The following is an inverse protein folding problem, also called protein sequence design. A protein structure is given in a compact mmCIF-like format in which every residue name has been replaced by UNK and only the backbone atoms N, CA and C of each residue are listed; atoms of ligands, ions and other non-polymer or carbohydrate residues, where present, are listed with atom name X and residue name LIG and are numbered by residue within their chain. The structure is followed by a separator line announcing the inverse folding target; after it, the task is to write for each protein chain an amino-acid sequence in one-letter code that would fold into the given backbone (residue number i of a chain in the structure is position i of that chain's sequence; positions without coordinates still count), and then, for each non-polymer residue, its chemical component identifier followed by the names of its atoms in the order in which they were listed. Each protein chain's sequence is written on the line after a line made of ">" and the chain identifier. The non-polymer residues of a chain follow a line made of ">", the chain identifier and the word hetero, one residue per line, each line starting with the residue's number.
data_IF_796787587670
#
_entry.id   IF_796787587670
#
_cell.length_a   1.000
_cell.length_b   1.000
_cell.length_c   1.000
_cell.angle_alpha   90.00
_cell.angle_beta   90.00
_cell.angle_gamma   90.00
#
_symmetry.space_group_name_H-M   'P 1'
#
loop_
_entity.id
_entity.type
_entity.pdbx_description
1 polymer ?
#
# COMPACT_ATOMS: atom_id res chain seq x y z
N UNK A 1 -7.62 12.07 -22.88
CA UNK A 1 -6.61 11.95 -22.17
C UNK A 1 -6.85 11.60 -20.81
N UNK A 2 -6.63 10.43 -20.25
CA UNK A 2 -6.61 9.85 -18.80
C UNK A 2 -5.55 10.50 -18.29
N UNK A 3 -5.97 10.91 -16.84
CA UNK A 3 -4.27 11.13 -15.55
C UNK A 3 -5.09 10.14 -14.91
N UNK A 4 -3.91 9.05 -14.59
CA UNK A 4 -3.70 7.65 -13.63
C UNK A 4 -3.49 8.55 -12.33
N UNK A 5 -4.45 8.10 -11.74
CA UNK A 5 -4.10 8.66 -10.03
C UNK A 5 -3.33 7.49 -9.76
N UNK A 6 -2.04 8.16 -8.44
CA UNK A 6 -0.68 7.30 -7.78
C UNK A 6 -1.05 7.10 -6.91
N UNK A 7 -0.53 6.27 -6.23
CA UNK A 7 -1.19 5.66 -4.73
C UNK A 7 0.28 5.94 -4.61
N UNK A 8 0.52 7.27 -3.17
CA UNK A 8 2.29 7.14 -2.91
C UNK A 8 2.32 6.18 -1.53
N UNK A 9 2.73 4.97 -1.66
CA UNK A 9 3.10 4.25 -0.47
C UNK A 9 3.93 4.97 0.29
N UNK A 10 4.10 5.14 1.88
CA UNK A 10 4.74 5.73 3.04
C UNK A 10 5.39 4.82 3.85
N UNK A 11 6.35 4.99 4.77
CA UNK A 11 6.49 3.92 6.06
C UNK A 11 5.32 5.11 7.25
N UNK A 12 5.85 5.04 8.19
CA UNK A 12 4.69 5.03 9.37
C UNK A 12 4.97 6.54 9.72
N UNK A 13 5.97 6.80 9.34
CA UNK A 13 6.62 8.63 9.41
C UNK A 13 6.33 9.13 8.11
N UNK A 14 5.79 9.03 6.95
CA UNK A 14 5.02 10.01 6.33
C UNK A 14 6.33 10.04 4.89
N UNK A 15 7.51 9.30 5.08
CA UNK A 15 8.64 9.22 4.43
C UNK A 15 8.10 8.07 2.89
N UNK A 16 8.47 8.50 1.85
CA UNK A 16 7.45 7.90 0.36
C UNK A 16 8.18 6.88 0.37
N UNK A 17 7.93 5.87 0.51
CA UNK A 17 8.29 4.45 -0.22
C UNK A 17 8.61 3.64 -1.70
N UNK A 18 7.41 3.86 -2.38
CA UNK A 18 7.21 3.20 -3.63
C UNK A 18 5.55 3.88 -4.11
N UNK A 19 5.37 4.02 -5.68
CA UNK A 19 4.38 4.60 -5.66
C UNK A 19 3.49 3.20 -7.05
N UNK A 20 2.31 3.18 -6.48
CA UNK A 20 1.55 2.22 -7.66
C UNK A 20 0.10 2.82 -8.03
N UNK A 21 -0.13 2.59 -9.43
CA UNK A 21 -1.29 2.89 -10.09
C UNK A 21 -2.18 2.91 -9.66
N UNK A 22 -3.31 3.51 -9.81
CA UNK A 22 -4.94 2.90 -9.14
C UNK A 22 -5.27 1.19 -9.62
N UNK A 23 -5.47 0.83 -8.75
CA UNK A 23 -5.97 -0.73 -9.59
C UNK A 23 -4.72 -1.85 -8.97
N UNK A 24 -3.56 -0.93 -9.59
CA UNK A 24 -2.44 -1.67 -9.39
C UNK A 24 -2.63 -2.82 -7.98
N UNK A 25 -0.72 -3.68 -7.98
CA UNK A 25 -0.90 -4.44 -6.40
C UNK A 25 -0.26 -4.04 -5.89
N UNK A 26 0.08 -4.43 -4.72
CA UNK A 26 1.44 -4.74 -3.81
C UNK A 26 1.43 -6.25 -3.15
N UNK A 27 2.75 -6.39 -3.50
CA UNK A 27 3.28 -7.25 -2.80
C UNK A 27 3.33 -7.57 -1.12
N UNK A 28 2.62 -8.56 -0.20
CA UNK A 28 2.45 -8.48 1.15
C UNK A 28 4.06 -9.46 1.64
N UNK A 29 4.47 -9.50 2.03
CA UNK A 29 5.06 -10.74 2.79
C UNK A 29 5.75 -10.95 4.02
N UNK A 30 5.11 -11.98 4.66
CA UNK A 30 5.13 -12.20 5.87
C UNK A 30 6.59 -13.09 6.10
N UNK A 31 6.89 -12.95 7.26
CA UNK A 31 8.06 -13.62 8.28
C UNK A 31 8.34 -14.99 8.09
N UNK A 32 7.33 -15.89 7.51
CA UNK A 32 7.15 -16.96 7.59
C UNK A 32 7.75 -18.05 5.80
N UNK A 33 7.44 -16.74 5.08
CA UNK A 33 7.86 -17.06 3.48
C UNK A 33 6.22 -17.02 3.08
N UNK A 34 5.66 -16.93 3.36
CA UNK A 34 4.79 -17.03 3.24
C UNK A 34 4.32 -15.13 2.03
N UNK A 35 3.02 -15.46 0.67
CA UNK A 35 3.19 -13.63 0.39
C UNK A 35 1.40 -13.99 0.05
N UNK A 36 1.25 -12.51 -0.17
CA UNK A 36 -0.24 -12.24 -0.31
C UNK A 36 0.04 -11.03 -1.40
N UNK A 37 -1.27 -10.97 -2.07
CA UNK A 37 -1.30 -9.84 -3.13
C UNK A 37 -2.61 -9.06 -2.77
N UNK A 38 -2.44 -7.20 -2.91
CA UNK A 38 -3.59 -6.77 -2.09
C UNK A 38 -3.73 -5.68 -3.63
N UNK A 39 -5.13 -5.74 -4.20
CA UNK A 39 -5.26 -4.77 -5.21
C UNK A 39 -5.65 -3.60 -4.27
N UNK A 40 -5.24 -2.25 -5.25
CA UNK A 40 -5.15 -1.26 -4.45
C UNK A 40 -5.52 -0.19 -5.26
N UNK A 41 -6.83 0.86 -4.75
CA UNK A 41 -7.24 1.36 -5.32
C UNK A 41 -7.11 3.09 -4.67
N UNK A 42 -7.27 4.52 -5.57
CA UNK A 42 -7.23 5.37 -5.04
C UNK A 42 -7.90 6.08 -4.34
N UNK A 43 -8.16 6.67 -3.35
CA UNK A 43 -9.20 7.30 -2.54
C UNK A 43 -9.00 8.79 -2.67
N UNK A 44 -7.62 9.50 -2.23
CA UNK A 44 -6.69 10.79 -2.36
C UNK A 44 -5.34 10.17 -2.10
N UNK A 45 -5.07 11.92 -1.57
CA UNK A 45 -3.52 11.72 -1.55
C UNK A 45 -2.96 10.99 -0.64
N UNK A 46 -3.47 10.80 0.93
CA UNK A 46 -3.22 9.98 2.02
C UNK A 46 -4.18 9.02 1.89
N UNK A 47 -4.85 8.48 1.35
CA UNK A 47 -5.48 7.14 1.31
C UNK A 47 -5.88 6.15 0.20
N UNK A 48 -5.87 5.18 0.18
CA UNK A 48 -6.27 4.01 -0.63
C UNK A 48 -7.13 2.71 -0.14
N UNK A 49 -7.46 2.39 -0.83
CA UNK A 49 -8.29 0.71 -0.77
C UNK A 49 -7.16 0.16 -1.09
N UNK A 50 -7.01 -0.94 0.24
CA UNK A 50 -6.09 -1.73 0.00
C UNK A 50 -7.11 -3.05 0.36
N UNK A 51 -7.39 -3.73 -0.96
CA UNK A 51 -7.83 -5.89 -0.51
C UNK A 51 -9.16 -5.14 -0.33
N UNK A 52 -9.94 -4.07 -0.39
CA UNK A 52 -11.53 -3.40 -0.05
C UNK A 52 -11.27 -2.69 0.85
N UNK A 53 -10.44 -2.44 2.11
CA UNK A 53 -10.31 -2.16 2.84
C UNK A 53 -9.85 -0.64 2.85
N UNK A 54 -10.40 1.24 3.06
CA UNK A 54 -9.88 1.49 2.96
C UNK A 54 -9.13 2.14 4.11
N UNK A 55 -7.61 2.47 4.03
CA UNK A 55 -6.59 2.79 4.85
C UNK A 55 -6.11 4.18 4.93
N UNK A 56 -5.80 4.68 6.05
CA UNK A 56 -5.00 5.89 5.76
C UNK A 56 -3.54 5.40 5.40
N UNK A 57 -2.71 6.11 4.51
CA UNK A 57 -1.19 5.04 3.71
C UNK A 57 -0.16 4.99 5.19
N UNK A 58 0.13 5.91 5.98
CA UNK A 58 0.66 5.79 7.13
C UNK A 58 0.16 5.08 8.28
N UNK A 59 -1.30 4.54 8.55
CA UNK A 59 -1.84 3.87 9.12
C UNK A 59 -1.86 2.56 9.13
N UNK A 60 -1.59 2.41 6.99
CA UNK A 60 -1.45 0.89 6.54
C UNK A 60 0.18 0.97 7.12
N UNK A 61 1.04 1.51 6.67
CA UNK A 61 2.75 1.29 7.35
C UNK A 61 2.42 1.16 8.63
N UNK A 62 1.91 1.36 9.09
CA UNK A 62 2.26 1.46 11.06
C UNK A 62 1.85 -0.34 11.17
N UNK A 63 0.62 -0.12 10.90
CA UNK A 63 -0.04 -1.82 10.99
C UNK A 63 1.12 -2.99 10.15
N UNK A 64 1.78 -2.52 9.01
CA UNK A 64 2.52 -3.34 8.80
C UNK A 64 3.70 -3.89 9.43
N UNK A 65 4.57 -2.60 10.12
CA UNK A 65 5.41 -2.97 10.43
C UNK A 65 5.77 -3.21 12.41
N UNK A 66 4.16 -3.46 12.48
CA UNK A 66 3.78 -3.60 14.00
C UNK A 66 3.77 -4.69 13.91
N UNK A 67 3.42 -5.76 12.78
CA UNK A 67 2.76 -7.10 12.27
C UNK A 67 4.23 -7.41 11.41
N UNK A 68 5.45 -6.97 11.23
CA UNK A 68 6.49 -7.16 10.74
C UNK A 68 6.10 -7.89 9.60
N UNK A 69 5.36 -7.36 8.47
CA UNK A 69 4.65 -7.78 7.31
C UNK A 69 5.74 -6.82 6.24
N UNK A 70 6.33 -7.16 5.49
CA UNK A 70 6.90 -6.48 3.76
C UNK A 70 6.06 -5.88 2.81
N UNK A 71 6.27 -4.93 2.55
CA UNK A 71 5.01 -4.54 1.57
C UNK A 71 5.99 -3.76 0.32
N UNK A 72 5.51 -4.24 -0.98
CA UNK A 72 6.21 -3.55 -2.21
C UNK A 72 5.17 -3.83 -3.37
N UNK A 73 5.84 -3.02 -4.03
CA UNK A 73 5.31 -3.29 -5.69
C UNK A 73 4.93 -4.28 -6.44
N UNK A 74 3.84 -5.29 -6.82
CA UNK A 74 4.15 -6.46 -7.05
C UNK A 74 4.85 -6.52 -8.52
#
# INVERSE_FOLDING_TARGET
>A
MGRENRICFTDSQGNALFVVSDGGMVRLGYGNGDEAFAICRYLDETHAEIDGVPYALSDFAGRMERNQISYAPA
#
